data_IF_117293575225
#
_entry.id   IF_117293575225
#
_cell.length_a   1.000
_cell.length_b   1.000
_cell.length_c   1.000
_cell.angle_alpha   90.00
_cell.angle_beta   90.00
_cell.angle_gamma   90.00
#
_symmetry.space_group_name_H-M   'P 1'
#
loop_
_entity.id
_entity.type
_entity.pdbx_description
1 polymer ?
#
# COMPACT_ATOMS: atom_id res chain seq x y z
N UNK A 1 -11.19 11.07 8.46
CA UNK A 1 -12.18 11.55 9.31
C UNK A 1 -13.36 10.11 9.22
N UNK A 2 -13.12 9.69 7.74
CA UNK A 2 -14.01 8.25 7.37
C UNK A 2 -13.61 7.31 7.85
N UNK A 3 -12.25 7.28 7.87
CA UNK A 3 -11.66 6.04 8.92
C UNK A 3 -11.92 5.76 10.40
N UNK A 4 -11.86 6.97 10.77
CA UNK A 4 -12.75 7.03 12.58
C UNK A 4 -14.18 6.61 12.19
N UNK A 5 -14.77 7.22 11.49
CA UNK A 5 -16.57 7.01 11.38
C UNK A 5 -16.88 5.59 10.77
N UNK A 6 -15.88 4.83 9.91
CA UNK A 6 -15.68 3.52 10.21
C UNK A 6 -15.30 2.75 11.17
N UNK A 7 -14.62 2.97 11.83
CA UNK A 7 -14.75 2.19 13.43
C UNK A 7 -15.49 2.89 14.49
N UNK A 8 -16.15 3.63 14.23
CA UNK A 8 -17.15 4.66 15.13
C UNK A 8 -18.50 3.03 15.24
N UNK A 9 -18.86 2.96 13.71
CA UNK A 9 -19.37 2.10 13.15
C UNK A 9 -19.64 0.92 13.10
N UNK A 10 -18.52 0.24 13.34
CA UNK A 10 -17.78 -1.18 13.22
C UNK A 10 -18.20 -1.09 12.06
N UNK A 11 -17.29 -0.84 10.94
CA UNK A 11 -17.28 -1.27 9.80
C UNK A 11 -16.04 -1.26 9.17
N UNK A 12 -15.47 -2.28 8.25
CA UNK A 12 -14.26 -2.51 7.64
C UNK A 12 -13.82 -1.09 6.90
N UNK A 13 -12.28 -1.01 6.55
CA UNK A 13 -11.80 -0.02 5.98
C UNK A 13 -11.28 -0.63 4.68
N UNK A 14 -11.36 -0.34 3.34
CA UNK A 14 -10.71 -0.89 2.06
C UNK A 14 -10.20 0.39 1.09
N UNK A 15 -8.98 0.10 1.18
CA UNK A 15 -8.42 1.16 0.51
C UNK A 15 -7.92 0.65 -0.90
N UNK A 16 -7.66 1.35 -1.80
CA UNK A 16 -7.77 1.29 -3.10
C UNK A 16 -6.65 2.42 -3.91
N UNK A 17 -5.27 1.99 -4.02
CA UNK A 17 -4.10 3.09 -3.99
C UNK A 17 -3.91 2.67 -5.40
N UNK A 18 -3.90 3.88 -5.93
CA UNK A 18 -3.51 4.36 -7.79
C UNK A 18 -3.02 5.70 -7.44
N UNK A 19 -1.63 5.79 -7.16
CA UNK A 19 -0.84 7.23 -6.64
C UNK A 19 0.31 7.36 -7.49
N UNK A 20 0.79 8.25 -7.89
CA UNK A 20 2.26 8.64 -8.39
C UNK A 20 2.94 9.50 -7.65
N UNK A 21 2.10 9.49 -5.80
CA UNK A 21 2.94 9.90 -4.92
C UNK A 21 2.40 10.94 -4.43
N UNK A 22 2.36 11.55 -3.44
CA UNK A 22 1.42 13.19 -2.66
C UNK A 22 2.41 14.12 -3.99
N UNK A 23 1.24 14.95 -4.14
CA UNK A 23 1.83 15.86 -5.11
C UNK A 23 2.87 17.15 -4.37
N UNK A 24 4.18 17.67 -4.73
CA UNK A 24 4.97 18.00 -3.92
C UNK A 24 5.07 19.40 -4.80
N UNK A 25 4.17 20.37 -4.65
CA UNK A 25 3.10 21.82 -4.63
C UNK A 25 3.46 22.61 -3.88
N UNK A 26 3.82 23.99 -3.53
CA UNK A 26 3.59 24.81 -2.38
C UNK A 26 1.76 24.81 -1.82
N UNK A 27 1.11 24.46 -2.90
CA UNK A 27 -0.39 24.93 -1.94
C UNK A 27 -0.79 23.23 -2.03
N UNK A 28 0.23 22.24 -1.76
CA UNK A 28 -0.20 21.30 -1.22
C UNK A 28 0.57 21.19 0.33
N UNK A 29 1.71 21.68 0.66
CA UNK A 29 2.26 21.64 1.52
C UNK A 29 1.54 23.18 2.57
N UNK A 30 0.88 24.01 1.60
CA UNK A 30 0.17 25.40 2.39
C UNK A 30 -0.97 24.37 3.34
N UNK A 31 -2.04 23.35 2.75
CA UNK A 31 -2.88 22.85 2.96
C UNK A 31 -2.47 21.72 3.51
N UNK A 32 -1.48 21.40 4.50
CA UNK A 32 -0.94 20.65 5.39
C UNK A 32 -1.00 19.06 5.07
N UNK A 33 -0.50 18.70 3.57
CA UNK A 33 -0.33 17.60 2.95
C UNK A 33 0.50 16.68 4.01
N UNK A 34 1.27 17.33 4.26
CA UNK A 34 2.81 16.18 5.11
C UNK A 34 1.88 15.93 6.77
N UNK A 35 0.90 16.82 7.38
CA UNK A 35 0.48 16.28 8.43
C UNK A 35 -0.80 15.00 8.01
N UNK A 36 -1.33 15.75 6.80
CA UNK A 36 -2.59 14.50 6.73
C UNK A 36 -1.93 13.02 6.60
N UNK A 37 -0.65 13.14 5.78
CA UNK A 37 0.20 11.67 5.64
C UNK A 37 0.13 11.27 6.99
N UNK A 38 1.03 11.89 7.47
CA UNK A 38 1.57 11.41 9.02
C UNK A 38 0.57 10.97 10.28
N UNK A 39 -0.85 11.98 10.39
CA UNK A 39 -2.03 11.92 10.73
C UNK A 39 -2.55 10.45 10.46
N UNK A 40 -2.68 10.18 9.28
CA UNK A 40 -3.52 9.01 8.33
C UNK A 40 -2.32 7.34 9.35
N UNK A 41 -1.40 7.94 8.73
CA UNK A 41 0.18 6.67 9.09
C UNK A 41 -0.39 6.13 10.57
N UNK A 42 -0.22 7.16 11.76
CA UNK A 42 -0.72 6.71 12.86
C UNK A 42 -1.86 6.44 12.99
N UNK A 43 -3.63 7.01 12.63
CA UNK A 43 -4.79 6.82 12.77
C UNK A 43 -4.69 5.01 12.40
N UNK A 44 -4.33 4.72 11.32
CA UNK A 44 -4.55 3.52 10.36
C UNK A 44 -4.00 2.61 11.25
N UNK A 45 -2.68 2.78 11.84
CA UNK A 45 -1.91 2.07 12.44
C UNK A 45 -2.86 1.20 14.11
N UNK A 46 -3.46 2.38 14.73
CA UNK A 46 -4.65 2.43 15.72
C UNK A 46 -6.30 1.77 15.52
N UNK A 47 -6.68 1.68 14.75
CA UNK A 47 -7.68 1.47 14.10
C UNK A 47 -8.10 0.10 14.28
N UNK A 48 -9.46 -0.10 15.03
CA UNK A 48 -9.85 -1.31 15.91
C UNK A 48 -11.12 -2.13 14.52
N UNK A 49 -10.63 -1.61 13.88
CA UNK A 49 -11.88 -2.45 12.57
C UNK A 49 -10.12 -2.93 11.73
N UNK A 50 -10.69 -4.04 10.93
CA UNK A 50 -10.14 -4.70 9.39
C UNK A 50 -9.68 -3.49 8.30
N UNK A 51 -8.42 -3.37 8.11
CA UNK A 51 -8.27 -2.54 7.25
C UNK A 51 -7.96 -3.84 6.02
N UNK A 52 -8.04 -3.45 5.00
CA UNK A 52 -7.33 -4.09 3.30
C UNK A 52 -7.01 -3.34 2.69
N UNK A 53 -5.70 -3.06 2.35
CA UNK A 53 -5.24 -2.64 1.11
C UNK A 53 -4.84 -3.10 -0.56
N UNK A 54 -5.11 -2.19 -1.42
CA UNK A 54 -4.79 -2.95 -2.73
C UNK A 54 -4.27 -1.80 -3.54
N UNK A 55 -3.12 -2.18 -3.91
CA UNK A 55 -2.69 -1.21 -4.98
C UNK A 55 -3.07 -2.03 -6.54
N UNK A 56 -4.07 -1.28 -6.98
CA UNK A 56 -4.20 -1.27 -8.35
C UNK A 56 -3.80 -1.07 -9.47
N UNK A 57 -3.21 0.20 -9.46
CA UNK A 57 -1.97 0.72 -9.94
C UNK A 57 -0.84 1.05 -10.38
N UNK A 58 -0.44 2.77 -9.60
CA UNK A 58 0.50 2.88 -8.77
C UNK A 58 0.82 2.81 -7.54
N UNK A 59 1.37 2.81 -7.37
CA UNK A 59 1.60 2.87 -5.45
C UNK A 59 2.87 3.64 -5.28
N UNK A 60 3.17 5.06 -5.09
CA UNK A 60 4.48 5.59 -5.22
C UNK A 60 4.25 6.61 -3.45
N UNK A 61 5.25 6.44 -3.35
CA UNK A 61 5.77 7.05 -1.46
C UNK A 61 4.77 7.71 -0.45
N UNK A 62 5.01 8.73 0.00
CA UNK A 62 4.11 9.15 0.80
C UNK A 62 2.38 9.28 0.88
N UNK A 63 2.25 9.33 -0.61
CA UNK A 63 0.77 9.10 -1.06
C UNK A 63 0.21 7.68 -0.97
N UNK A 64 1.22 6.94 -0.86
CA UNK A 64 0.61 5.16 -0.76
C UNK A 64 0.60 4.79 0.38
N UNK A 65 2.05 5.18 0.79
CA UNK A 65 1.62 5.20 2.38
C UNK A 65 0.80 5.35 3.19
N UNK A 66 0.12 6.87 3.30
CA UNK A 66 -0.92 7.43 3.76
C UNK A 66 -1.92 6.68 3.73
N UNK A 67 -2.19 6.20 3.00
CA UNK A 67 -3.49 5.07 2.86
C UNK A 67 -3.05 3.66 3.08
N UNK A 68 -2.17 3.14 3.17
CA UNK A 68 -1.51 1.89 2.75
C UNK A 68 -1.09 0.84 3.82
N UNK A 69 -1.51 1.41 5.84
CA UNK A 69 -1.32 0.69 6.38
C UNK A 69 -2.21 -0.20 6.46
N UNK A 70 -2.34 -1.38 6.31
CA UNK A 70 -2.96 -2.67 6.47
C UNK A 70 -3.16 -3.68 7.21
N UNK A 71 -3.96 -4.44 7.67
CA UNK A 71 -3.83 -5.53 8.42
C UNK A 71 -3.46 -6.92 7.47
N UNK A 72 -4.08 -6.29 5.70
CA UNK A 72 -4.11 -7.25 4.45
C UNK A 72 -3.42 -6.04 3.17
N UNK A 73 -2.65 -6.21 2.71
CA UNK A 73 -1.91 -5.23 1.99
C UNK A 73 -1.72 -5.81 0.53
N UNK A 74 -2.47 -6.32 -0.42
CA UNK A 74 -2.27 -6.94 -1.80
C UNK A 74 -1.92 -6.07 -2.86
N UNK A 75 -0.65 -6.31 -4.35
CA UNK A 75 -1.10 -5.73 -5.23
C UNK A 75 -1.82 -6.24 -6.16
N UNK A 76 -2.70 -5.48 -7.17
CA UNK A 76 -2.68 -6.32 -8.92
C UNK A 76 -1.00 -7.00 -9.24
N UNK A 77 -1.29 -8.16 -10.39
CA UNK A 77 -0.34 -8.65 -10.56
C UNK A 77 0.52 -7.86 -11.53
N UNK A 78 0.29 -6.67 -12.26
CA UNK A 78 0.57 -5.66 -13.44
C UNK A 78 1.04 -4.05 -12.57
N UNK A 79 1.04 -3.94 -11.10
CA UNK A 79 1.02 -3.21 -10.69
C UNK A 79 2.62 -2.86 -9.74
N UNK A 80 3.05 -1.59 -9.61
CA UNK A 80 4.05 -1.65 -9.04
C UNK A 80 4.06 -0.18 -7.44
N UNK A 81 4.99 -1.07 -6.39
CA UNK A 81 4.92 -0.16 -5.09
C UNK A 81 6.09 0.50 -4.95
N UNK A 82 6.42 1.65 -4.85
CA UNK A 82 7.68 1.74 -4.37
C UNK A 82 7.69 3.24 -3.48
N UNK A 83 9.14 3.84 -2.98
CA UNK A 83 9.17 4.80 -2.06
C UNK A 83 9.88 5.82 -3.01
N UNK A 84 10.25 5.68 -4.53
CA UNK A 84 10.27 6.86 -4.88
C UNK A 84 10.34 6.72 -6.56
N UNK A 85 10.20 7.43 -7.58
CA UNK A 85 10.34 7.10 -8.68
C UNK A 85 11.36 6.45 -9.30
N UNK A 86 11.80 6.07 -10.26
CA UNK A 86 13.25 5.08 -10.54
C UNK A 86 14.28 6.66 -11.25
N UNK A 87 13.35 7.41 -11.97
CA UNK A 87 13.91 8.66 -12.52
C UNK A 87 14.25 9.50 -11.20
N UNK A 88 13.51 10.01 -10.46
CA UNK A 88 14.20 10.68 -8.81
C UNK A 88 15.12 9.57 -7.82
N UNK A 89 15.50 8.92 -7.89
CA UNK A 89 16.30 7.55 -7.59
C UNK A 89 17.53 7.86 -8.14
N UNK A 90 17.59 7.70 -9.77
CA UNK A 90 18.39 7.85 -10.42
C UNK A 90 19.47 9.30 -10.49
N UNK A 91 18.57 10.24 -10.01
CA UNK A 91 18.98 11.45 -10.14
C UNK A 91 19.40 11.96 -8.88
N UNK A 92 19.02 11.11 -7.57
CA UNK A 92 19.59 11.14 -6.29
C UNK A 92 20.79 10.68 -5.83
N UNK A 93 20.94 9.20 -7.08
CA UNK A 93 22.15 8.26 -6.51
C UNK A 93 23.30 9.08 -7.38
N UNK A 94 22.91 8.74 -8.61
CA UNK A 94 24.02 9.61 -9.79
C UNK A 94 23.56 10.43 -10.61
N UNK A 95 22.84 11.46 -9.64
CA UNK A 95 22.99 13.23 -10.33
C UNK A 95 22.61 13.10 -11.99
N UNK A 96 21.92 12.08 -12.21
CA UNK A 96 21.95 11.81 -13.84
C UNK A 96 20.33 11.36 -14.10
N UNK A 97 19.19 11.44 -15.01
CA UNK A 97 18.75 10.45 -15.49
C UNK A 97 18.94 8.71 -16.28
N UNK A 98 20.00 9.08 -16.84
CA UNK A 98 20.33 7.89 -17.39
C UNK A 98 20.15 6.29 -17.02
N UNK A 99 20.52 6.46 -15.60
CA UNK A 99 20.43 5.26 -15.07
C UNK A 99 19.29 5.07 -14.24
N UNK A 100 18.30 5.54 -14.96
CA UNK A 100 16.76 5.15 -14.48
C UNK A 100 16.33 3.50 -14.31
N UNK A 101 16.92 2.81 -15.75
CA UNK A 101 16.70 1.37 -15.69
C UNK A 101 17.38 0.61 -14.75
N UNK A 102 18.69 1.40 -14.44
CA UNK A 102 19.23 0.22 -13.48
C UNK A 102 18.83 0.75 -11.97
N UNK A 103 17.79 1.83 -11.78
CA UNK A 103 17.43 2.21 -10.62
C UNK A 103 16.18 1.40 -10.19
N UNK A 104 15.61 1.71 -11.41
CA UNK A 104 13.92 0.59 -11.37
C UNK A 104 14.49 -1.14 -11.16
N UNK A 105 15.21 -1.50 -11.57
CA UNK A 105 15.79 -2.67 -11.33
C UNK A 105 16.42 -3.22 -9.53
N UNK A 106 17.06 -2.07 -9.11
CA UNK A 106 17.52 -1.84 -8.27
C UNK A 106 16.42 -1.45 -6.96
N UNK A 107 15.31 -1.01 -7.08
CA UNK A 107 14.14 -0.45 -6.47
C UNK A 107 13.12 -2.05 -6.18
N UNK A 108 13.50 -2.75 -7.27
CA UNK A 108 12.16 -3.82 -6.95
C UNK A 108 10.91 -3.53 -7.04
N UNK A 109 10.48 -2.76 -7.60
CA UNK A 109 8.95 -2.64 -6.88
C UNK A 109 8.15 -3.14 -7.92
N UNK A 110 8.09 -4.28 -8.61
CA UNK A 110 7.00 -5.19 -9.09
C UNK A 110 6.32 -6.04 -7.72
N UNK A 111 4.81 -6.66 -8.07
CA UNK A 111 4.64 -7.51 -6.88
C UNK A 111 5.32 -8.43 -6.60
N UNK A 112 5.84 -9.03 -7.50
CA UNK A 112 6.83 -10.17 -6.81
C UNK A 112 8.09 -10.27 -5.97
N UNK A 113 8.38 -9.31 -6.47
CA UNK A 113 9.65 -8.23 -5.93
C UNK A 113 8.90 -8.01 -4.46
N UNK A 114 7.90 -7.19 -4.03
CA UNK A 114 7.50 -6.94 -3.37
C UNK A 114 7.16 -8.11 -2.02
N UNK A 115 6.22 -8.92 -3.07
CA UNK A 115 6.33 -10.91 -1.85
C UNK A 115 7.36 -10.96 -1.43
N UNK A 116 8.36 -10.68 -2.45
CA UNK A 116 9.32 -12.07 -1.90
C UNK A 116 9.89 -10.88 -0.79
N UNK A 117 9.90 -10.11 -1.17
CA UNK A 117 10.47 -8.82 -0.01
C UNK A 117 9.61 -8.68 1.57
N UNK A 118 8.29 -9.74 1.48
CA UNK A 118 7.63 -9.11 2.39
C UNK A 118 7.07 -8.26 2.97
N UNK A 119 7.21 -7.65 1.77
CA UNK A 119 6.24 -5.90 1.99
C UNK A 119 4.88 -6.07 1.74
N UNK A 120 4.02 -7.06 1.04
CA UNK A 120 2.56 -7.26 0.92
C UNK A 120 2.06 -8.26 1.39
N UNK A 121 1.22 -8.89 1.49
CA UNK A 121 0.55 -9.81 2.10
C UNK A 121 0.33 -11.31 0.73
N UNK A 122 -0.28 -10.48 -0.64
CA UNK A 122 -0.37 -11.27 -1.77
C UNK A 122 -0.47 -10.72 -2.76
N UNK A 123 -0.24 -11.45 -3.60
CA UNK A 123 -0.43 -10.80 -5.49
C UNK A 123 -2.31 -11.27 -6.07
N UNK A 124 -2.83 -10.44 -6.38
CA UNK A 124 -4.58 -10.81 -6.57
C UNK A 124 -3.96 -10.83 -8.34
N UNK A 125 -4.14 -11.89 -9.09
CA UNK A 125 -4.47 -12.08 -10.27
C UNK A 125 -5.40 -10.93 -11.42
N UNK A 126 -4.91 -10.75 -12.44
CA UNK A 126 -5.48 -10.04 -13.17
C UNK A 126 -5.89 -10.56 -14.78
N UNK A 127 -7.13 -10.34 -15.14
CA UNK A 127 -7.25 -10.84 -16.57
C UNK A 127 -6.60 -11.05 -17.48
N UNK A 128 -6.35 -11.75 -18.39
CA UNK A 128 -5.55 -11.77 -19.75
C UNK A 128 -5.99 -9.84 -20.12
N UNK A 129 -4.64 -9.49 -20.27
CA UNK A 129 -4.14 -8.36 -20.94
C UNK A 129 -4.24 -7.08 -19.88
N UNK A 130 -4.68 -7.35 -18.30
CA UNK A 130 -4.77 -6.47 -17.27
C UNK A 130 -6.44 -6.28 -16.86
N UNK A 131 -6.43 -5.75 -15.89
CA UNK A 131 -7.55 -5.23 -14.95
C UNK A 131 -8.80 -4.83 -15.70
N UNK A 132 -7.87 -3.53 -16.89
CA UNK A 132 -8.97 -2.85 -17.51
C UNK A 132 -9.43 -3.44 -18.36
N UNK A 133 -9.06 -4.61 -18.78
CA UNK A 133 -9.74 -5.15 -19.99
C UNK A 133 -10.83 -6.44 -19.69
N UNK A 134 -11.11 -6.37 -18.28
CA UNK A 134 -12.26 -6.94 -17.70
C UNK A 134 -12.29 -7.13 -16.37
N UNK A 135 -13.02 -5.44 -16.19
CA UNK A 135 -13.32 -5.03 -15.25
C UNK A 135 -14.45 -5.90 -14.38
N UNK A 136 -15.23 -6.35 -15.30
CA UNK A 136 -16.25 -7.40 -13.91
C UNK A 136 -15.17 -8.77 -14.12
N UNK A 137 -14.75 -9.35 -14.34
CA UNK A 137 -13.98 -10.36 -13.39
C UNK A 137 -13.12 -9.97 -12.69
N UNK A 138 -12.19 -8.47 -12.87
CA UNK A 138 -11.57 -8.31 -11.39
C UNK A 138 -12.15 -7.68 -10.78
N UNK A 139 -13.23 -7.37 -10.68
CA UNK A 139 -14.52 -6.92 -9.57
C UNK A 139 -14.36 -8.15 -8.79
N UNK A 140 -14.79 -9.05 -9.40
CA UNK A 140 -15.07 -10.82 -8.87
C UNK A 140 -14.20 -11.18 -8.20
N UNK A 141 -12.87 -10.77 -8.66
CA UNK A 141 -11.89 -11.53 -8.05
C UNK A 141 -11.21 -10.94 -7.02
N UNK A 142 -11.72 -9.26 -6.73
CA UNK A 142 -10.97 -8.46 -5.60
C UNK A 142 -12.04 -9.08 -4.75
N UNK A 143 -13.51 -9.32 -5.29
CA UNK A 143 -14.69 -9.30 -4.19
C UNK A 143 -13.99 -11.10 -3.57
N UNK A 144 -13.75 -11.78 -4.02
CA UNK A 144 -13.48 -13.29 -3.11
C UNK A 144 -12.24 -12.80 -2.71
N UNK A 145 -11.54 -12.12 -2.45
CA UNK A 145 -10.30 -11.80 -1.99
C UNK A 145 -11.05 -11.26 -0.48
N UNK A 146 -11.28 -9.79 -1.16
CA UNK A 146 -12.36 -9.21 0.03
C UNK A 146 -13.09 -10.23 1.01
N UNK A 147 -14.33 -10.84 0.63
CA UNK A 147 -14.68 -11.87 1.35
C UNK A 147 -14.18 -12.70 2.47
N UNK A 148 -13.02 -13.66 1.79
CA UNK A 148 -12.23 -14.49 2.51
C UNK A 148 -11.49 -13.73 3.59
N UNK A 149 -10.92 -12.49 3.36
CA UNK A 149 -10.06 -11.48 4.62
C UNK A 149 -10.93 -11.18 5.63
N UNK A 150 -12.15 -10.38 5.08
CA UNK A 150 -13.45 -10.05 6.08
C UNK A 150 -13.50 -11.06 7.11
N UNK A 151 -13.94 -12.43 6.49
CA UNK A 151 -14.48 -13.51 7.56
C UNK A 151 -13.33 -13.76 8.33
N UNK A 152 -11.87 -14.26 8.13
CA UNK A 152 -11.06 -14.09 8.84
C UNK A 152 -10.61 -12.95 9.66
N UNK A 153 -10.63 -11.75 9.51
CA UNK A 153 -10.16 -10.30 10.14
C UNK A 153 -11.55 -10.51 11.29
N UNK A 154 -12.46 -10.35 10.99
CA UNK A 154 -13.86 -9.83 11.61
C UNK A 154 -13.59 -11.02 13.03
N UNK A 155 -13.00 -12.33 13.00
CA UNK A 155 -13.27 -13.11 13.96
C UNK A 155 -11.95 -12.91 15.06
N UNK A 156 -11.38 -12.05 15.10
CA UNK A 156 -10.01 -11.72 15.74
C UNK A 156 -10.64 -10.53 16.40
N UNK A 157 -9.98 -10.66 17.57
CA UNK A 157 -9.95 -9.54 18.84
C UNK A 157 -9.53 -8.53 18.38
N UNK A 158 -9.92 -7.17 18.45
CA UNK A 158 -9.65 -6.17 17.83
C UNK A 158 -8.38 -5.40 18.49
N UNK A 159 -7.84 -5.97 20.06
CA UNK A 159 -6.92 -5.59 20.28
C UNK A 159 -5.82 -6.53 19.21
N UNK A 160 -5.82 -7.59 19.33
CA UNK A 160 -4.69 -8.60 18.83
C UNK A 160 -4.74 -8.09 17.55
N UNK A 161 -5.93 -7.60 16.49
CA UNK A 161 -5.90 -6.95 15.25
C UNK A 161 -5.01 -6.23 14.85
N UNK A 162 -5.07 -5.05 16.15
CA UNK A 162 -4.06 -4.01 15.94
C UNK A 162 -2.30 -4.39 16.27
N UNK A 163 -2.52 -5.14 17.33
CA UNK A 163 -1.19 -5.62 17.77
C UNK A 163 -0.16 -6.28 16.67
N UNK A 164 -1.11 -7.10 15.76
CA UNK A 164 -0.40 -8.31 14.87
C UNK A 164 -0.24 -7.04 13.85
N UNK A 165 -1.13 -5.87 13.37
CA UNK A 165 -1.17 -4.83 12.75
C UNK A 165 0.56 -4.12 12.68
N UNK A 166 0.53 -3.78 13.93
CA UNK A 166 2.02 -2.85 14.57
C UNK A 166 2.92 -3.78 13.97
N UNK A 167 3.07 -5.03 14.40
CA UNK A 167 3.83 -5.70 14.80
C UNK A 167 4.61 -5.95 12.87
N UNK A 168 3.60 -6.37 12.43
CA UNK A 168 3.84 -6.84 10.97
C UNK A 168 4.52 -5.67 10.23
N UNK A 169 4.37 -4.29 10.53
CA UNK A 169 4.91 -3.24 9.92
C UNK A 169 6.34 -3.18 10.16
N UNK A 170 6.87 -3.37 11.78
CA UNK A 170 7.62 -3.06 12.57
C UNK A 170 8.77 -4.04 12.45
N UNK A 171 8.43 -5.13 11.93
CA UNK A 171 9.18 -6.79 11.28
C UNK A 171 9.48 -6.17 9.84
N UNK A 172 9.13 -5.37 8.94
CA UNK A 172 9.53 -5.22 7.95
C UNK A 172 11.04 -4.59 8.00
N UNK A 173 11.87 -4.89 6.46
CA UNK A 173 13.09 -4.86 6.51
C UNK A 173 14.09 -5.99 7.13
N UNK A 174 15.31 -5.82 6.76
CA UNK A 174 16.28 -6.41 7.16
C UNK A 174 17.73 -5.80 8.10
N UNK A 175 17.76 -6.31 8.71
CA UNK A 175 18.65 -4.99 9.67
C UNK A 175 20.24 -6.43 9.52
N UNK A 176 21.17 -5.96 9.12
CA UNK A 176 22.24 -6.31 9.59
C UNK A 176 23.28 -6.28 10.05
N UNK A 177 23.45 -6.30 11.59
CA UNK A 177 24.18 -5.79 12.80
C UNK A 177 25.76 -6.04 12.37
N UNK A 178 26.56 -5.92 12.38
CA UNK A 178 28.14 -5.70 11.63
C UNK A 178 28.94 -6.03 13.41
#
# INVERSE_FOLDING_TARGET
RLMRLAEKFNKPVISFIDTMGAYPGLEAEERGQGEAIARNLLEMSVLKVPIICFVIGEGASGGALGIGIGDRVYMLEHTWYSVISPESCSSILWRSWDFKEKAAECLKLTSEDMLKNQLIDGIVKEPLGGAHQNPELMGETLKTQLVKDLNELSKVDTDKLVATRIDKFCAMGVVVEN
#
